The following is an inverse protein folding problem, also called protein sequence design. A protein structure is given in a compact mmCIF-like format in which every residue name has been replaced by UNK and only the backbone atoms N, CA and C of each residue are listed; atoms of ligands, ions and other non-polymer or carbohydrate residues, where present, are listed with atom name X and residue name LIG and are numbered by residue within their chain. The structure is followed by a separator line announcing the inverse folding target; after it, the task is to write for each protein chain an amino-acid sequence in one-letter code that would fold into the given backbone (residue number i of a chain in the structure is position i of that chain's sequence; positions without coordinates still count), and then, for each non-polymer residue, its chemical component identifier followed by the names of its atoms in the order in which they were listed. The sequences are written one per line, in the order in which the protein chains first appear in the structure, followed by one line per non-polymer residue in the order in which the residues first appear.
data_IF_501586610781
#
_entry.id   IF_501586610781
#
_cell.length_a   1.000
_cell.length_b   1.000
_cell.length_c   1.000
_cell.angle_alpha   90.00
_cell.angle_beta   90.00
_cell.angle_gamma   90.00
#
_symmetry.space_group_name_H-M   'P 1'
#
loop_
_entity.id
_entity.type
_entity.pdbx_description
1 polymer ?
#
# COMPACT_ATOMS: atom_id res chain seq x y z
N UNK A 1 7.94 -9.76 12.45
CA UNK A 1 7.38 -8.54 13.05
C UNK A 1 6.88 -8.73 14.68
N UNK A 2 6.23 -9.89 15.01
CA UNK A 2 5.77 -10.58 16.37
C UNK A 2 6.27 -10.08 17.80
N UNK A 3 7.50 -10.16 17.24
CA UNK A 3 8.38 -10.15 18.79
C UNK A 3 8.66 -8.57 18.84
N UNK A 4 8.71 -7.90 18.25
CA UNK A 4 9.19 -6.45 18.79
C UNK A 4 8.33 -5.96 19.42
N UNK A 5 6.72 -5.62 19.44
CA UNK A 5 6.58 -4.58 20.60
C UNK A 5 5.03 -5.35 20.81
N UNK A 6 4.39 -5.13 22.21
CA UNK A 6 3.50 -5.98 22.71
C UNK A 6 2.41 -5.56 22.54
N UNK A 7 1.91 -4.21 21.37
CA UNK A 7 0.37 -4.11 21.50
C UNK A 7 0.10 -3.68 19.74
N UNK A 8 1.10 -3.99 18.90
CA UNK A 8 0.83 -3.07 18.03
C UNK A 8 0.08 -3.65 16.60
N UNK A 9 -0.53 -4.83 17.21
CA UNK A 9 -1.68 -5.42 16.22
C UNK A 9 -2.73 -5.17 15.92
N UNK A 10 -3.38 -4.66 17.32
CA UNK A 10 -4.77 -4.28 17.65
C UNK A 10 -4.36 -2.94 17.25
N UNK A 11 -4.15 -2.09 17.64
CA UNK A 11 -3.62 -0.74 17.02
C UNK A 11 -3.88 -0.51 15.69
N UNK A 12 -3.21 -1.64 14.77
CA UNK A 12 -2.72 -1.51 13.08
C UNK A 12 -4.33 -1.98 12.69
N UNK A 13 -4.30 -3.35 13.25
CA UNK A 13 -5.98 -3.81 13.17
C UNK A 13 -7.21 -2.32 13.09
N UNK A 14 -7.18 -1.85 14.11
CA UNK A 14 -8.08 -0.27 13.78
C UNK A 14 -8.71 0.16 13.21
N UNK A 15 -6.79 0.65 12.88
CA UNK A 15 -6.32 1.92 11.62
C UNK A 15 -6.74 0.77 10.09
N UNK A 16 -6.64 0.12 9.82
CA UNK A 16 -6.50 -0.74 8.67
C UNK A 16 -8.24 -1.19 8.67
N UNK A 17 -8.97 -1.39 9.30
CA UNK A 17 -10.89 -1.56 9.05
C UNK A 17 -10.84 0.07 9.12
N UNK A 18 -10.76 0.91 9.58
CA UNK A 18 -11.04 2.38 9.68
C UNK A 18 -10.90 2.68 7.88
N UNK A 19 -9.26 2.55 7.69
CA UNK A 19 -9.19 2.61 6.25
C UNK A 19 -9.76 1.86 5.23
N UNK A 20 -10.28 0.66 5.61
CA UNK A 20 -11.27 0.10 4.85
C UNK A 20 -12.44 0.66 4.65
N UNK A 21 -13.04 0.99 5.52
CA UNK A 21 -14.19 1.92 5.56
C UNK A 21 -14.37 3.15 4.98
N UNK A 22 -13.02 3.61 5.28
CA UNK A 22 -13.30 4.81 4.66
C UNK A 22 -13.00 5.00 2.87
N UNK A 23 -11.93 4.16 2.97
CA UNK A 23 -11.99 3.61 0.87
C UNK A 23 -13.55 3.36 0.41
N UNK A 24 -14.00 2.59 0.56
CA UNK A 24 -15.28 1.92 0.64
C UNK A 24 -16.05 3.04 0.48
N UNK A 25 -16.60 4.15 1.32
CA UNK A 25 -17.41 5.57 1.56
C UNK A 25 -16.72 6.28 0.61
N UNK A 26 -15.10 6.11 0.13
CA UNK A 26 -15.11 7.52 -0.85
C UNK A 26 -15.10 7.32 -2.35
N UNK A 27 -15.25 5.38 -2.52
CA UNK A 27 -15.57 4.71 -3.56
C UNK A 27 -16.63 4.96 -3.98
N UNK A 28 -17.75 5.07 -3.01
CA UNK A 28 -19.00 4.84 -3.14
C UNK A 28 -19.41 6.29 -3.43
N UNK A 29 -19.07 7.39 -2.89
CA UNK A 29 -19.46 8.55 -2.89
C UNK A 29 -19.25 9.48 -4.11
N UNK A 30 -18.09 9.16 -5.01
CA UNK A 30 -17.41 9.95 -5.53
C UNK A 30 -17.65 9.14 -7.39
N UNK A 31 -17.72 7.86 -7.63
CA UNK A 31 -18.09 7.21 -8.57
C UNK A 31 -19.11 6.05 -8.52
N UNK A 32 -19.51 5.97 -7.39
CA UNK A 32 -20.08 4.35 -6.95
C UNK A 32 -19.24 3.07 -7.66
N UNK A 33 -19.53 2.24 -6.19
CA UNK A 33 -18.94 1.14 -6.33
C UNK A 33 -19.08 0.30 -7.76
N UNK A 34 -19.70 0.52 -8.74
CA UNK A 34 -20.15 -0.91 -10.03
C UNK A 34 -19.11 0.08 -11.12
N UNK A 35 -19.06 1.54 -11.19
CA UNK A 35 -18.34 1.89 -11.78
C UNK A 35 -16.70 1.56 -11.44
N UNK A 36 -16.37 1.74 -10.35
CA UNK A 36 -14.60 1.65 -9.60
C UNK A 36 -14.11 0.31 -10.12
N UNK A 37 -15.25 -0.45 -9.77
CA UNK A 37 -14.97 -2.17 -9.63
C UNK A 37 -15.36 -2.89 -11.49
N UNK A 38 -15.54 -1.92 -11.74
CA UNK A 38 -16.16 -2.52 -13.37
C UNK A 38 -14.90 -3.34 -13.99
N UNK A 39 -15.07 -4.94 -14.35
CA UNK A 39 -14.24 -5.56 -14.92
C UNK A 39 -14.39 -4.84 -16.53
N UNK A 40 -15.17 -4.14 -16.87
CA UNK A 40 -14.81 -4.04 -18.92
C UNK A 40 -14.34 -2.99 -19.02
N UNK A 41 -13.71 -1.62 -17.71
CA UNK A 41 -12.92 -0.84 -18.18
C UNK A 41 -11.59 -1.66 -17.68
N UNK A 42 -11.30 -2.87 -17.21
CA UNK A 42 -10.28 -3.31 -17.09
C UNK A 42 -9.71 -3.85 -18.50
N UNK A 43 -10.82 -4.68 -18.88
CA UNK A 43 -10.85 -5.27 -20.28
C UNK A 43 -10.28 -4.04 -21.66
N UNK A 44 -10.28 -2.47 -21.05
CA UNK A 44 -9.75 -1.84 -21.83
C UNK A 44 -8.70 -1.22 -21.28
N UNK A 45 -7.83 -1.76 -20.51
CA UNK A 45 -6.50 -1.04 -20.04
C UNK A 45 -7.05 -0.18 -18.82
N UNK A 46 -7.58 0.51 -18.57
CA UNK A 46 -7.63 1.53 -17.90
C UNK A 46 -6.94 1.09 -16.45
N UNK A 47 -5.82 1.81 -15.63
CA UNK A 47 -5.24 1.31 -14.67
C UNK A 47 -5.57 1.93 -13.39
N UNK A 48 -6.84 2.60 -13.44
CA UNK A 48 -7.49 2.71 -12.34
C UNK A 48 -8.35 1.96 -11.88
N UNK A 49 -9.17 1.22 -12.38
CA UNK A 49 -10.14 0.07 -11.62
C UNK A 49 -8.55 -1.20 -10.97
N UNK A 50 -7.71 -1.15 -12.11
CA UNK A 50 -6.49 -2.60 -11.18
C UNK A 50 -6.25 -1.63 -10.21
N UNK A 51 -5.33 -0.44 -10.16
CA UNK A 51 -4.65 0.02 -8.81
C UNK A 51 -6.02 -0.69 -7.58
N UNK A 52 -7.33 -0.30 -8.00
CA UNK A 52 -8.10 -0.17 -7.00
C UNK A 52 -8.20 -1.85 -6.12
N UNK A 53 -8.52 -2.60 -7.09
CA UNK A 53 -8.89 -3.95 -6.77
C UNK A 53 -7.46 -4.02 -6.42
N UNK A 54 -6.12 -4.23 -6.55
CA UNK A 54 -5.10 -4.72 -5.93
C UNK A 54 -5.04 -4.08 -4.07
N UNK A 55 -5.37 -2.97 -3.92
CA UNK A 55 -5.41 -2.04 -2.95
C UNK A 55 -6.56 -2.73 -2.03
N UNK A 56 -7.75 -2.56 -2.39
CA UNK A 56 -8.56 -3.39 -1.82
C UNK A 56 -8.33 -4.84 -1.38
N UNK A 57 -8.10 -5.77 -1.74
CA UNK A 57 -7.71 -7.26 -1.81
C UNK A 57 -6.09 -7.13 -0.70
N UNK A 58 -5.19 -6.05 -0.96
CA UNK A 58 -4.33 -5.73 -0.08
C UNK A 58 -4.68 -5.42 1.74
N UNK A 59 -5.59 -4.33 1.73
CA UNK A 59 -6.07 -4.44 2.95
C UNK A 59 -6.96 -5.28 3.50
N UNK A 60 -7.48 -6.17 2.59
CA UNK A 60 -8.30 -7.12 3.39
C UNK A 60 -7.41 -8.90 4.09
N UNK A 61 -6.34 -8.74 3.39
CA UNK A 61 -5.07 -9.51 3.58
C UNK A 61 -4.60 -9.13 4.81
N UNK A 62 -4.34 -7.70 4.97
CA UNK A 62 -3.75 -7.28 6.22
C UNK A 62 -4.57 -7.32 7.49
N UNK A 63 -5.77 -7.09 7.12
CA UNK A 63 -7.27 -7.04 8.57
C UNK A 63 -7.20 -8.68 8.98
N UNK A 64 -6.94 -9.77 7.93
CA UNK A 64 -6.86 -11.07 8.63
C UNK A 64 -5.88 -11.33 8.83
N UNK A 65 -4.73 -10.74 8.34
CA UNK A 65 -3.49 -11.46 8.99
C UNK A 65 -3.06 -10.46 10.64
N UNK A 66 -3.97 -9.26 11.14
CA UNK A 66 -4.01 -8.69 12.34
C UNK A 66 -4.67 -9.25 13.14
N UNK A 67 -5.58 -9.92 12.44
CA UNK A 67 -6.91 -10.24 13.25
C UNK A 67 -6.17 -12.16 13.63
N UNK A 68 -5.29 -12.38 12.66
CA UNK A 68 -4.83 -13.94 12.96
C UNK A 68 -3.96 -13.64 14.09
N UNK A 69 -2.65 -12.62 14.44
CA UNK A 69 -1.88 -12.38 14.81
C UNK A 69 -2.17 -11.65 16.01
N UNK A 70 -3.21 -11.15 16.19
CA UNK A 70 -3.68 -10.75 17.49
C UNK A 70 -4.26 -11.46 18.34
N UNK A 71 -5.42 -12.71 17.53
CA UNK A 71 -5.59 -13.87 18.22
C UNK A 71 -4.42 -14.60 19.09
N UNK A 72 -3.53 -15.07 17.94
CA UNK A 72 -2.71 -15.97 19.09
C UNK A 72 -1.80 -15.22 19.63
N UNK A 73 -1.50 -13.91 19.45
CA UNK A 73 -0.67 -13.23 20.49
C UNK A 73 -1.54 -12.94 22.15
N UNK A 74 -2.82 -12.57 21.99
CA UNK A 74 -3.53 -12.77 23.15
C UNK A 74 -3.96 -14.15 23.67
N UNK A 75 -4.40 -14.60 23.10
CA UNK A 75 -4.48 -16.27 23.33
C UNK A 75 -2.99 -17.02 24.19
N UNK A 76 -2.06 -16.36 23.22
CA UNK A 76 -0.80 -17.20 23.89
C UNK A 76 -0.39 -16.35 25.00
N UNK A 77 -0.53 -15.16 26.11
CA UNK A 77 -0.51 -14.70 26.64
C UNK A 77 0.82 -14.28 27.02
N UNK A 78 1.50 -13.72 28.33
CA UNK A 78 2.75 -13.34 28.60
C UNK A 78 3.35 -14.29 29.55
N UNK A 79 5.02 -14.75 29.54
CA UNK A 79 5.44 -15.53 30.37
C UNK A 79 6.33 -14.93 31.49
N UNK A 80 6.16 -15.32 32.52
CA UNK A 80 7.03 -14.77 33.92
C UNK A 80 8.31 -15.00 33.36
N UNK A 81 9.70 -14.47 32.97
CA UNK A 81 10.75 -14.72 33.26
C UNK A 81 11.55 -14.20 34.34
N UNK A 82 11.97 -15.03 35.77
CA UNK A 82 12.24 -14.05 36.42
C UNK A 82 11.02 -13.03 37.18
N UNK A 83 11.79 -11.80 37.18
CA UNK A 83 10.63 -10.78 37.74
C UNK A 83 9.86 -10.07 36.50
N UNK A 84 9.97 -10.42 35.62
CA UNK A 84 9.97 -9.21 34.31
C UNK A 84 8.92 -10.46 33.78
N UNK A 85 7.82 -9.59 33.65
CA UNK A 85 6.72 -9.76 32.39
C UNK A 85 6.75 -9.74 31.30
N UNK A 86 7.07 -10.62 30.24
CA UNK A 86 7.27 -10.75 28.71
C UNK A 86 6.16 -11.05 28.33
N UNK A 87 6.19 -10.75 26.67
CA UNK A 87 5.61 -12.04 25.74
C UNK A 87 5.57 -12.86 25.35
N UNK A 88 5.20 -13.87 25.51
CA UNK A 88 5.52 -15.53 25.59
C UNK A 88 6.01 -15.97 24.47
N UNK A 89 7.33 -16.43 24.40
CA UNK A 89 8.25 -16.45 23.25
C UNK A 89 7.64 -17.76 22.33
N UNK A 90 8.49 -18.05 21.31
CA UNK A 90 7.59 -18.39 19.97
C UNK A 90 8.19 -19.80 20.25
N UNK A 91 8.67 -20.46 20.68
CA UNK A 91 9.06 -21.51 21.70
C UNK A 91 8.70 -22.34 22.21
N UNK A 92 7.44 -21.41 22.78
CA UNK A 92 6.68 -22.14 23.80
C UNK A 92 5.20 -22.12 23.21
N UNK A 93 5.13 -21.38 22.45
CA UNK A 93 3.12 -21.73 21.56
C UNK A 93 3.26 -22.32 21.47
N UNK A 94 1.98 -22.94 21.86
CA UNK A 94 0.92 -24.05 21.17
C UNK A 94 1.25 -24.64 20.14
N UNK A 95 1.09 -25.76 20.16
CA UNK A 95 1.02 -26.53 18.71
C UNK A 95 0.22 -26.02 17.33
N UNK A 96 -1.08 -25.87 17.98
CA UNK A 96 -2.01 -25.32 17.04
C UNK A 96 -1.81 -23.82 16.47
N UNK A 97 -1.19 -22.58 17.23
CA UNK A 97 -0.67 -21.46 16.95
C UNK A 97 0.64 -21.32 15.89
N UNK A 98 1.44 -22.57 16.41
CA UNK A 98 2.91 -22.82 15.44
C UNK A 98 2.21 -23.15 14.02
N UNK A 99 1.17 -24.08 13.88
CA UNK A 99 1.03 -24.16 12.87
C UNK A 99 0.29 -23.58 11.53
N UNK A 100 -0.35 -22.46 12.30
CA UNK A 100 -1.33 -21.65 11.79
C UNK A 100 -0.20 -20.51 11.21
N UNK A 101 1.31 -20.23 12.22
CA UNK A 101 2.19 -19.25 11.64
C UNK A 101 2.20 -19.25 10.40
N UNK A 102 2.80 -20.28 9.69
CA UNK A 102 3.47 -20.46 8.03
C UNK A 102 2.10 -19.22 7.07
N UNK A 103 0.62 -19.43 7.68
CA UNK A 103 -0.37 -18.98 6.98
C UNK A 103 -0.32 -17.80 7.01
N UNK A 104 -0.11 -17.47 8.07
CA UNK A 104 0.21 -15.90 8.66
C UNK A 104 1.14 -15.10 7.94
N UNK A 105 1.96 -15.58 7.89
CA UNK A 105 3.14 -14.92 7.01
C UNK A 105 2.90 -14.37 5.72
N UNK A 106 2.19 -15.74 4.95
CA UNK A 106 1.93 -15.55 3.93
C UNK A 106 1.16 -14.63 3.50
N UNK A 107 0.11 -14.72 4.20
CA UNK A 107 -0.49 -13.54 4.36
C UNK A 107 -0.17 -11.71 4.31
N UNK A 108 0.68 -12.04 5.07
CA UNK A 108 1.13 -10.94 4.81
C UNK A 108 2.48 -10.39 3.86
N UNK A 109 3.04 -11.55 3.49
CA UNK A 109 3.40 -11.13 2.19
C UNK A 109 2.68 -10.65 1.07
N UNK A 110 1.84 -11.10 0.76
CA UNK A 110 0.74 -11.30 -0.33
C UNK A 110 0.12 -9.66 0.19
N UNK A 111 -0.17 -9.22 1.24
CA UNK A 111 -0.95 -7.83 1.54
C UNK A 111 0.07 -7.03 1.09
N UNK A 112 1.53 -7.34 1.08
CA UNK A 112 2.67 -6.80 0.35
C UNK A 112 2.61 -6.61 -0.71
N UNK A 113 2.87 -7.34 -1.47
CA UNK A 113 2.85 -7.77 -2.60
C UNK A 113 1.81 -6.86 -3.88
N UNK A 114 0.54 -6.79 -3.34
CA UNK A 114 -0.72 -6.23 -3.82
C UNK A 114 -0.44 -5.02 -3.71
N UNK A 115 0.11 -4.14 -2.48
CA UNK A 115 -0.06 -2.65 -2.01
C UNK A 115 1.28 -2.27 -3.00
N UNK A 116 2.29 -2.71 -2.91
CA UNK A 116 3.93 -2.84 -3.74
C UNK A 116 3.26 -2.57 -5.36
N UNK A 117 2.86 -3.42 -5.42
CA UNK A 117 2.05 -3.40 -6.78
C UNK A 117 1.33 -2.53 -7.21
N UNK A 118 0.17 -1.97 -6.39
CA UNK A 118 -0.70 -1.02 -6.62
C UNK A 118 0.23 0.49 -6.95
N UNK A 119 1.09 0.46 -5.64
CA UNK A 119 1.76 1.70 -5.71
C UNK A 119 2.96 2.09 -6.92
N UNK A 120 3.51 0.71 -7.14
CA UNK A 120 4.38 0.93 -8.50
C UNK A 120 3.88 1.36 -10.32
N UNK A 121 2.13 0.96 -9.99
CA UNK A 121 1.41 1.10 -11.15
C UNK A 121 1.04 2.49 -10.94
N UNK A 122 0.72 3.13 -10.24
CA UNK A 122 0.58 4.43 -9.44
C UNK A 122 1.35 5.42 -9.92
N UNK A 123 2.64 5.21 -9.61
CA UNK A 123 4.03 5.88 -10.03
C UNK A 123 4.23 5.88 -11.40
N UNK A 124 3.41 4.78 -12.36
CA UNK A 124 3.48 4.92 -13.66
C UNK A 124 1.68 5.78 -14.62
N UNK A 125 1.08 6.01 -13.45
CA UNK A 125 0.15 6.73 -13.80
C UNK A 125 0.62 8.93 -13.42
N UNK A 126 1.65 8.81 -12.40
CA UNK A 126 2.17 10.15 -13.18
C UNK A 126 3.25 10.22 -13.79
N UNK A 127 3.72 9.31 -14.58
CA UNK A 127 4.59 9.27 -15.45
C UNK A 127 3.55 9.79 -16.64
N UNK A 128 2.34 8.96 -16.68
CA UNK A 128 1.74 9.33 -17.64
C UNK A 128 1.13 10.68 -17.90
N UNK A 129 0.59 10.99 -16.71
CA UNK A 129 0.64 12.68 -16.63
C UNK A 129 1.24 13.56 -17.12
N UNK A 130 2.67 13.60 -16.62
CA UNK A 130 4.13 14.48 -16.96
C UNK A 130 3.58 14.06 -18.68
N UNK A 131 3.83 13.07 -19.03
CA UNK A 131 4.09 13.05 -20.64
C UNK A 131 2.84 13.11 -21.62
N UNK A 132 1.98 13.05 -20.87
CA UNK A 132 0.52 13.61 -21.73
C UNK A 132 0.67 15.70 -21.68
N UNK A 133 1.21 15.84 -21.27
CA UNK A 133 1.56 17.90 -21.10
C UNK A 133 2.68 18.01 -22.10
N UNK A 134 3.29 16.55 -22.45
CA UNK A 134 4.89 16.84 -23.37
C UNK A 134 4.10 16.45 -24.69
N UNK A 135 3.13 15.97 -24.79
CA UNK A 135 2.75 15.13 -26.13
C UNK A 135 3.63 13.80 -26.51
N UNK A 136 3.98 12.99 -25.48
CA UNK A 136 5.12 12.37 -26.06
C UNK A 136 3.99 10.84 -25.83
N UNK A 137 4.33 10.10 -26.79
CA UNK A 137 3.39 8.10 -27.07
C UNK A 137 4.41 7.84 -25.22
N UNK A 138 3.08 7.32 -24.32
CA UNK A 138 3.63 7.22 -23.43
C UNK A 138 3.80 5.50 -22.88
N UNK A 139 2.19 4.97 -23.71
CA UNK A 139 2.54 3.24 -23.49
C UNK A 139 3.51 2.65 -24.11
N UNK A 140 4.29 3.43 -24.89
CA UNK A 140 5.66 2.54 -25.79
C UNK A 140 7.07 2.81 -24.98
N UNK A 141 6.74 3.61 -24.21
CA UNK A 141 7.72 4.03 -23.49
C UNK A 141 8.46 3.09 -22.00
N UNK A 142 9.69 2.80 -22.14
CA UNK A 142 10.98 2.12 -21.83
C UNK A 142 10.25 2.57 -20.05
N UNK A 143 10.30 3.53 -19.60
CA UNK A 143 9.82 3.54 -18.32
C UNK A 143 8.45 3.29 -18.08
N UNK A 144 7.14 2.90 -18.90
CA UNK A 144 5.88 2.40 -18.26
C UNK A 144 6.75 0.82 -18.08
N UNK A 145 7.30 0.01 -19.32
CA UNK A 145 7.44 -1.39 -19.26
C UNK A 145 8.57 -1.62 -17.79
N UNK A 146 9.47 -0.49 -17.20
CA UNK A 146 9.84 -0.65 -16.47
C UNK A 146 8.95 -0.83 -14.77
N UNK A 147 8.04 0.17 -14.42
CA UNK A 147 6.86 -0.37 -13.73
C UNK A 147 6.12 -1.31 -13.75
N UNK A 148 5.41 -2.04 -14.56
CA UNK A 148 5.29 -3.19 -14.96
C UNK A 148 5.59 -4.34 -14.85
N UNK A 149 7.26 -4.08 -14.87
CA UNK A 149 8.18 -4.87 -14.71
C UNK A 149 8.11 -5.19 -13.12
N UNK A 150 8.15 -3.64 -12.51
CA UNK A 150 8.82 -4.14 -10.82
C UNK A 150 7.29 -4.07 -10.39
N UNK A 151 6.04 -4.12 -11.10
CA UNK A 151 4.62 -5.17 -10.18
C UNK A 151 5.04 -6.03 -10.59
N UNK A 152 5.01 -6.87 -11.50
CA UNK A 152 5.33 -8.21 -11.65
C UNK A 152 6.55 -8.73 -10.64
N UNK A 153 7.69 -8.21 -10.80
CA UNK A 153 8.45 -8.43 -10.14
C UNK A 153 8.39 -8.59 -8.67
N UNK A 154 7.38 -7.67 -8.29
CA UNK A 154 7.51 -7.59 -6.79
C UNK A 154 6.07 -8.72 -6.06
N UNK A 155 5.43 -9.32 -7.03
CA UNK A 155 5.00 -10.54 -6.47
C UNK A 155 5.11 -11.60 -6.96
N UNK A 156 6.53 -11.79 -7.96
CA UNK A 156 7.56 -12.81 -7.79
C UNK A 156 8.63 -13.02 -6.75
N UNK A 157 8.94 -11.51 -6.17
CA UNK A 157 9.80 -11.48 -4.95
C UNK A 157 8.96 -12.13 -3.69
N UNK A 158 8.41 -12.06 -3.47
CA UNK A 158 7.27 -12.11 -2.36
C UNK A 158 6.93 -13.70 -2.76
N UNK A 159 6.55 -14.49 -3.52
CA UNK A 159 6.30 -15.61 -4.01
C UNK A 159 7.81 -16.71 -3.91
N UNK A 160 9.06 -16.27 -4.47
CA UNK A 160 9.88 -17.06 -4.59
C UNK A 160 10.58 -17.10 -3.00
N UNK A 161 10.53 -15.81 -2.28
CA UNK A 161 10.79 -15.90 -0.77
C UNK A 161 9.86 -16.93 -0.08
N UNK A 162 8.23 -17.36 0.05
CA UNK A 162 7.76 -18.34 0.54
C UNK A 162 8.49 -19.81 0.24
N UNK A 163 8.99 -19.92 -1.29
CA UNK A 163 9.32 -21.36 -1.40
C UNK A 163 10.72 -21.50 -0.72
N UNK A 164 11.22 -20.51 -0.96
CA UNK A 164 12.71 -20.51 -0.37
C UNK A 164 12.65 -20.81 1.01
N UNK A 165 11.76 -20.62 1.74
CA UNK A 165 12.06 -20.73 3.04
C UNK A 165 11.26 -22.12 3.45
N UNK A 166 9.89 -22.07 2.58
CA UNK A 166 9.41 -23.61 3.11
C UNK A 166 10.45 -24.64 2.97
N UNK A 167 11.54 -24.59 2.00
CA UNK A 167 12.68 -26.06 1.63
C UNK A 167 13.43 -25.69 2.69
N UNK A 168 13.68 -25.03 3.31
CA UNK A 168 14.58 -24.67 4.67
C UNK A 168 14.32 -25.63 5.58
N UNK A 169 13.11 -25.44 6.14
CA UNK A 169 12.46 -25.96 7.06
C UNK A 169 12.18 -28.04 7.12
N UNK A 170 12.80 -28.67 5.99
CA UNK A 170 13.29 -29.93 5.93
C UNK A 170 14.78 -29.87 6.50
N UNK A 171 15.38 -28.88 6.98
CA UNK A 171 16.59 -29.04 7.85
C UNK A 171 16.65 -28.54 8.79
N UNK A 172 15.34 -27.78 9.53
CA UNK A 172 14.91 -27.98 11.05
C UNK A 172 14.83 -28.77 11.23
N UNK A 173 13.49 -29.87 11.23
CA UNK A 173 13.26 -30.84 11.72
C UNK A 173 14.37 -31.78 12.25
N UNK A 174 15.44 -31.71 11.90
CA UNK A 174 16.65 -32.47 12.29
C UNK A 174 17.45 -31.50 13.51
N UNK A 175 16.73 -31.01 14.30
CA UNK A 175 16.94 -30.53 15.43
C UNK A 175 16.21 -31.51 16.68
N UNK A 176 16.72 -32.45 16.79
CA UNK A 176 16.37 -33.71 18.12
C UNK A 176 15.68 -33.29 19.22
N UNK A 177 14.30 -33.83 18.76
CA UNK A 177 13.58 -33.54 20.22
C UNK A 177 14.53 -34.79 20.93
N UNK A 178 14.65 -33.87 22.15
CA UNK A 178 15.19 -34.84 22.69
C UNK A 178 14.24 -34.65 24.04
N UNK A 179 13.21 -35.76 24.29
CA UNK A 179 12.11 -35.48 25.36
C UNK A 179 12.79 -35.23 26.80
N UNK A 180 13.29 -34.45 27.23
CA UNK A 180 13.69 -34.26 28.98
C UNK A 180 12.16 -34.49 29.35
N UNK A 181 12.40 -35.90 30.60
CA UNK A 181 11.50 -36.05 31.81
C UNK A 181 11.39 -34.60 32.42
N UNK A 182 10.13 -34.35 32.79
CA UNK A 182 9.98 -33.62 33.83
C UNK A 182 10.19 -34.70 35.38
N UNK A 183 11.37 -34.56 35.73
CA UNK A 183 11.72 -34.83 36.97
C UNK A 183 11.99 -33.62 38.13
N UNK A 184 10.28 -33.42 38.86
CA UNK A 184 10.58 -32.57 39.88
C UNK A 184 11.49 -32.59 40.84
N UNK A 185 12.20 -31.96 41.31
CA UNK A 185 13.24 -32.08 42.41
C UNK A 185 13.51 -30.24 42.91
N UNK A 186 12.98 -29.92 43.71
CA UNK A 186 13.29 -28.38 44.20
C UNK A 186 15.00 -28.39 44.74
N UNK A 187 15.85 -27.66 43.75
CA UNK A 187 17.00 -27.39 43.94
C UNK A 187 17.99 -27.11 43.11
N UNK A 188 17.85 -25.70 42.59
CA UNK A 188 17.98 -25.22 41.98
C UNK A 188 18.06 -23.69 41.53
N UNK A 189 17.91 -22.92 42.49
CA UNK A 189 17.59 -21.66 42.83
C UNK A 189 19.12 -20.78 42.07
N UNK A 190 20.04 -20.85 41.73
CA UNK A 190 21.40 -20.08 41.78
C UNK A 190 22.72 -20.40 40.85
N UNK A 191 22.16 -21.79 39.78
CA UNK A 191 22.82 -21.47 38.49
C UNK A 191 22.27 -21.50 37.15
N UNK A 192 21.39 -21.05 37.35
CA UNK A 192 20.79 -20.47 35.82
C UNK A 192 20.52 -19.03 35.48
N UNK A 193 21.78 -18.26 36.53
CA UNK A 193 21.32 -16.54 36.64
C UNK A 193 23.27 -16.48 35.41
N UNK A 194 23.97 -17.31 35.41
CA UNK A 194 25.28 -17.07 34.73
C UNK A 194 25.25 -17.77 33.35
N UNK A 195 23.92 -17.97 33.06
CA UNK A 195 23.95 -18.42 31.24
C UNK A 195 23.55 -17.55 30.89
N UNK A 196 23.29 -16.53 30.88
CA UNK A 196 22.44 -15.04 30.14
C UNK A 196 24.01 -14.58 29.02
N UNK A 197 24.31 -15.62 28.35
CA UNK A 197 24.91 -14.79 27.07
C UNK A 197 23.36 -15.48 26.28
N UNK A 198 23.20 -14.04 25.87
CA UNK A 198 22.18 -13.73 25.00
C UNK A 198 22.31 -14.79 23.79
N UNK A 199 21.75 -16.15 23.55
CA UNK A 199 21.68 -16.70 22.44
C UNK A 199 21.09 -15.53 21.34
N UNK A 200 21.51 -15.11 21.09
CA UNK A 200 20.97 -14.02 19.94
C UNK A 200 20.12 -14.97 19.47
N UNK A 201 19.19 -15.00 18.32
CA UNK A 201 18.70 -16.38 17.05
C UNK A 201 19.38 -14.89 16.17
N UNK A 202 20.80 -16.03 15.72
CA UNK A 202 21.33 -15.49 14.75
C UNK A 202 20.35 -16.58 13.42
N UNK A 203 20.05 -15.27 12.84
CA UNK A 203 18.57 -15.07 11.39
C UNK A 203 17.15 -14.76 12.23
N UNK A 204 17.02 -14.04 12.45
CA UNK A 204 15.92 -13.48 11.78
C UNK A 204 15.27 -13.63 10.78
N UNK A 205 14.45 -14.67 10.46
CA UNK A 205 13.55 -15.37 9.47
C UNK A 205 13.67 -14.20 8.09
N UNK A 206 14.68 -14.28 7.12
CA UNK A 206 14.98 -13.23 6.18
C UNK A 206 13.82 -12.98 5.01
N UNK A 207 12.41 -13.74 5.18
CA UNK A 207 11.11 -13.63 4.65
C UNK A 207 10.97 -11.46 4.61
N UNK A 208 11.71 -10.98 5.60
CA UNK A 208 11.46 -9.43 5.91
C UNK A 208 11.99 -9.09 4.98
N UNK A 209 13.23 -9.25 3.70
CA UNK A 209 14.33 -8.81 3.38
C UNK A 209 14.01 -7.90 2.19
N UNK A 210 12.72 -8.47 1.52
CA UNK A 210 12.06 -7.91 0.23
C UNK A 210 11.67 -6.83 0.58
N UNK A 211 10.36 -6.89 1.89
CA UNK A 211 9.93 -5.68 1.76
C UNK A 211 10.44 -4.28 2.43
N UNK A 212 11.90 -4.31 3.10
CA UNK A 212 12.32 -2.82 2.73
C UNK A 212 12.80 -2.38 2.06
N UNK A 213 13.16 -3.19 1.51
CA UNK A 213 14.09 -3.22 -0.21
C UNK A 213 13.08 -2.39 -0.92
N UNK A 214 11.86 -2.91 -1.35
CA UNK A 214 10.93 -2.69 -2.28
C UNK A 214 10.21 -1.16 -2.06
N UNK A 215 9.85 -1.04 -0.31
CA UNK A 215 9.65 0.91 0.09
C UNK A 215 10.61 1.54 -0.22
N UNK A 216 11.81 1.07 0.04
CA UNK A 216 12.95 1.99 -0.17
C UNK A 216 12.72 2.42 -1.96
N UNK A 217 12.81 1.27 -2.54
CA UNK A 217 12.75 1.81 -4.41
C UNK A 217 11.37 2.32 -4.52
N UNK A 218 10.53 2.32 -3.71
CA UNK A 218 9.29 3.13 -3.99
C UNK A 218 9.56 4.40 -3.64
N UNK A 219 9.98 4.72 -2.11
CA UNK A 219 10.50 6.21 -1.88
C UNK A 219 11.59 6.71 -2.73
N UNK A 220 11.82 6.24 -3.92
CA UNK A 220 13.06 7.04 -4.26
C UNK A 220 12.71 7.28 -5.66
N UNK A 221 11.30 6.69 -6.33
CA UNK A 221 10.26 6.40 -7.04
C UNK A 221 9.67 7.97 -6.88
N UNK A 222 8.89 8.13 -5.86
CA UNK A 222 8.10 8.80 -5.80
C UNK A 222 8.36 9.83 -5.52
N UNK A 223 9.57 10.18 -4.88
CA UNK A 223 10.71 11.45 -5.01
C UNK A 223 11.15 11.46 -6.55
N UNK A 224 11.33 10.78 -7.11
CA UNK A 224 11.94 11.27 -8.35
C UNK A 224 11.00 11.83 -9.16
N UNK A 225 9.20 11.45 -8.84
CA UNK A 225 7.97 11.57 -9.87
C UNK A 225 7.69 13.21 -9.02
N UNK A 226 7.87 13.41 -7.89
CA UNK A 226 7.68 14.63 -6.89
C UNK A 226 8.33 15.51 -7.88
N UNK A 227 9.56 15.58 -8.21
CA UNK A 227 10.61 16.22 -8.83
C UNK A 227 10.20 16.67 -10.42
N UNK A 228 10.34 15.35 -10.71
CA UNK A 228 9.54 15.72 -12.24
C UNK A 228 8.04 16.32 -12.86
N UNK A 229 7.30 16.03 -11.87
CA UNK A 229 5.99 17.00 -11.57
C UNK A 229 6.35 18.48 -11.36
N UNK A 230 7.03 18.35 -10.50
CA UNK A 230 7.86 20.10 -10.23
C UNK A 230 8.22 21.24 -11.01
N UNK A 231 9.43 20.33 -12.11
CA UNK A 231 9.92 20.63 -13.46
C UNK A 231 8.60 21.26 -14.06
N UNK A 232 8.32 20.01 -14.54
CA UNK A 232 6.88 20.62 -15.67
C UNK A 232 6.28 21.73 -14.67
N UNK A 233 5.55 21.79 -13.73
CA UNK A 233 4.84 22.58 -13.05
C UNK A 233 5.98 24.30 -13.80
N UNK A 234 7.02 23.98 -13.43
CA UNK A 234 7.77 25.28 -13.68
C UNK A 234 7.41 25.83 -15.86
N UNK A 235 7.35 24.92 -16.55
CA UNK A 235 7.22 24.85 -17.66
C UNK A 235 5.90 25.57 -18.58
N UNK A 236 4.71 25.31 -17.58
CA UNK A 236 3.55 25.42 -17.65
C UNK A 236 2.97 27.05 -17.29
N UNK A 237 2.37 27.22 -18.16
CA UNK A 237 1.91 28.71 -17.95
C UNK A 237 0.84 28.87 -16.44
N UNK A 238 1.11 29.93 -15.90
CA UNK A 238 0.75 30.59 -14.65
C UNK A 238 -0.70 30.70 -14.69
N UNK A 239 -1.40 31.30 -15.70
CA UNK A 239 -3.08 31.11 -15.65
C UNK A 239 -3.82 29.71 -16.13
N UNK A 240 -3.24 28.72 -16.11
CA UNK A 240 -3.30 27.68 -17.01
C UNK A 240 -4.18 26.41 -15.49
N UNK A 241 -5.50 26.20 -15.97
CA UNK A 241 -6.47 25.29 -16.05
C UNK A 241 -5.33 23.92 -15.56
N UNK A 242 -4.12 23.43 -15.93
CA UNK A 242 -3.38 22.58 -16.26
C UNK A 242 -2.58 22.62 -14.97
N UNK A 243 -1.93 23.68 -15.18
CA UNK A 243 -1.09 23.94 -13.83
C UNK A 243 -1.63 23.85 -12.33
N UNK A 244 -3.03 24.67 -12.09
CA UNK A 244 -3.98 24.22 -11.09
C UNK A 244 -4.16 22.98 -10.84
N UNK A 245 -4.32 22.26 -11.71
CA UNK A 245 -4.72 20.34 -11.65
C UNK A 245 -2.82 19.32 -10.59
N UNK A 246 -1.90 19.98 -11.92
CA UNK A 246 -0.50 19.68 -11.70
C UNK A 246 -0.35 19.81 -10.20
N UNK A 247 -0.41 21.20 -9.62
CA UNK A 247 -0.13 20.91 -8.33
C UNK A 247 -0.87 20.25 -7.63
N UNK A 248 -1.61 20.13 -7.40
CA UNK A 248 -2.96 18.96 -6.56
C UNK A 248 -2.18 17.80 -6.72
N UNK A 249 -2.22 17.51 -8.19
CA UNK A 249 -0.91 15.52 -7.77
C UNK A 249 0.12 16.17 -7.31
N UNK A 250 0.96 16.90 -7.54
CA UNK A 250 2.15 17.08 -6.91
C UNK A 250 1.86 17.16 -5.33
N UNK A 251 1.04 17.66 -4.64
CA UNK A 251 1.10 17.85 -3.61
C UNK A 251 0.31 16.20 -2.94
N UNK A 252 -0.58 15.65 -3.46
CA UNK A 252 -1.19 14.15 -3.43
C UNK A 252 0.16 13.06 -3.49
N UNK A 253 1.16 13.71 -4.29
CA UNK A 253 1.80 12.45 -4.42
C UNK A 253 3.06 12.76 -3.37
N UNK A 254 3.22 13.96 -2.87
CA UNK A 254 4.18 14.81 -1.50
C UNK A 254 3.30 13.39 -0.64
N UNK A 255 1.95 13.68 -0.19
CA UNK A 255 1.59 13.40 1.02
C UNK A 255 1.70 11.37 0.62
N UNK A 256 1.40 11.35 0.10
CA UNK A 256 1.66 9.67 -0.47
C UNK A 256 3.24 9.06 -0.29
N UNK A 257 3.99 10.25 -0.83
CA UNK A 257 5.58 9.61 -0.62
C UNK A 257 6.00 10.17 1.14
N UNK A 258 5.26 10.46 1.99
CA UNK A 258 5.40 10.72 3.40
C UNK A 258 4.98 9.57 4.20
N UNK A 259 3.83 8.95 3.70
CA UNK A 259 2.89 7.65 4.37
C UNK A 259 3.88 6.63 3.76
N UNK A 260 4.55 6.33 2.47
CA UNK A 260 4.77 5.15 2.32
C UNK A 260 6.40 5.34 2.70
N UNK A 261 6.83 6.62 3.01
CA UNK A 261 8.25 7.04 3.51
C UNK A 261 7.90 6.37 5.71
N UNK A 262 6.86 7.29 5.83
CA UNK A 262 6.43 6.36 7.55
C UNK A 262 6.70 4.90 7.46
N UNK A 263 6.03 4.12 6.63
CA UNK A 263 6.05 2.50 6.57
C UNK A 263 7.41 2.05 5.86
N UNK A 264 8.04 2.88 5.16
CA UNK A 264 9.48 1.99 4.78
C UNK A 264 10.40 2.18 5.56
N UNK A 265 10.58 3.77 5.68
CA UNK A 265 12.08 3.96 6.77
C UNK A 265 11.93 3.25 8.09
N UNK A 266 11.31 2.70 9.18
CA UNK A 266 10.83 2.03 10.37
C UNK A 266 11.58 0.95 9.53
N UNK A 267 10.95 0.00 8.56
CA UNK A 267 10.98 -0.93 8.48
C UNK A 267 12.76 -1.10 8.42
N UNK A 268 13.43 -0.47 6.82
CA UNK A 268 14.78 -0.36 6.98
C UNK A 268 15.83 -0.45 7.78
N UNK A 269 15.45 0.44 8.82
CA UNK A 269 15.73 0.55 9.93
C UNK A 269 15.95 -0.89 11.09
N UNK A 270 15.14 -1.53 11.32
CA UNK A 270 14.77 -2.32 11.87
C UNK A 270 14.88 -3.62 11.24
N UNK A 271 15.44 -3.42 9.65
CA UNK A 271 16.26 -5.13 8.92
C UNK A 271 17.42 -4.83 8.98
N UNK A 272 18.26 -3.78 9.05
CA UNK A 272 19.75 -3.52 9.14
C UNK A 272 20.36 -3.89 10.56
N UNK A 273 20.94 -5.02 10.33
CA UNK A 273 21.51 -6.26 11.43
C UNK A 273 22.27 -5.57 12.72
N UNK A 274 23.43 -4.66 11.86
CA UNK A 274 24.07 -4.16 12.47
C UNK A 274 23.40 -3.14 13.44
N UNK A 275 22.45 -2.68 12.97
CA UNK A 275 21.62 -1.28 14.07
C UNK A 275 20.92 -2.25 14.69
N UNK A 276 19.99 -3.46 14.78
CA UNK A 276 19.36 -3.66 15.28
C UNK A 276 19.71 -4.52 16.81
N UNK A 277 21.24 -5.05 16.57
CA UNK A 277 21.72 -5.61 17.56
C UNK A 277 22.87 -4.94 18.36
N UNK A 278 22.82 -3.31 17.70
CA UNK A 278 23.47 -2.78 18.61
C UNK A 278 22.46 -1.42 19.39
N UNK A 279 22.13 -0.98 19.11
CA UNK A 279 21.07 -0.18 19.69
C UNK A 279 19.83 -0.21 19.66
N UNK A 280 19.43 -0.62 19.16
CA UNK A 280 17.67 -0.72 19.00
C UNK A 280 16.83 -2.38 19.79
N UNK A 281 17.36 -2.88 19.99
CA UNK A 281 17.26 -4.36 20.49
C UNK A 281 17.51 -4.04 22.62
N UNK A 282 18.97 -3.07 22.54
CA UNK A 282 18.49 -2.77 23.90
C UNK A 282 17.45 -1.57 24.40
N UNK A 283 17.06 -1.17 23.72
CA UNK A 283 15.79 0.25 23.96
C UNK A 283 14.64 -0.07 23.10
N UNK A 284 13.31 -1.01 24.19
CA UNK A 284 12.27 -1.01 23.98
C UNK A 284 11.51 0.08 23.54
N UNK A 285 11.74 1.95 23.80
CA UNK A 285 11.32 3.08 23.33
C UNK A 285 11.65 2.87 21.67
N UNK A 286 12.95 2.73 21.37
CA UNK A 286 13.21 3.06 19.83
C UNK A 286 12.26 2.11 19.06
N UNK A 287 12.37 0.75 19.49
CA UNK A 287 11.49 -0.62 19.26
C UNK A 287 10.00 -0.14 18.78
N UNK A 288 9.53 0.40 19.54
CA UNK A 288 7.95 0.71 19.92
C UNK A 288 7.58 1.97 19.29
N UNK A 289 8.72 3.20 18.84
CA UNK A 289 8.05 4.29 18.27
C UNK A 289 8.35 4.16 16.58
N UNK A 290 9.69 3.23 16.85
CA UNK A 290 9.32 2.96 15.14
C UNK A 290 8.51 2.05 14.52
N UNK A 291 8.02 0.98 15.10
CA UNK A 291 6.54 0.11 15.15
C UNK A 291 5.59 1.10 14.77
N UNK A 292 5.37 2.10 15.88
CA UNK A 292 4.28 2.68 15.53
C UNK A 292 3.94 3.79 15.07
N UNK A 293 5.30 4.43 14.27
CA UNK A 293 5.70 5.29 13.06
C UNK A 293 5.06 4.37 11.79
N UNK A 294 5.36 3.01 11.87
CA UNK A 294 5.20 2.03 9.98
C UNK A 294 3.70 2.04 10.54
N UNK A 295 3.20 1.59 11.85
CA UNK A 295 1.68 1.45 11.96
C UNK A 295 0.42 2.53 11.47
N UNK A 296 1.12 3.52 11.78
CA UNK A 296 0.69 4.70 11.27
C UNK A 296 0.83 4.95 9.62
N UNK A 297 1.84 4.74 8.98
CA UNK A 297 2.09 5.02 7.81
C UNK A 297 1.83 4.00 6.85
N UNK A 298 0.93 2.40 7.31
CA UNK A 298 1.08 1.84 6.67
C UNK A 298 -0.81 1.55 6.07
N UNK A 299 -2.23 1.94 6.89
CA UNK A 299 -2.92 2.55 6.65
C UNK A 299 -2.95 3.41 6.05
N UNK A 300 -2.02 4.78 6.41
CA UNK A 300 -2.31 5.97 5.37
C UNK A 300 -2.07 6.00 4.05
N UNK A 301 -1.22 4.63 3.60
CA UNK A 301 -0.72 4.44 1.81
C UNK A 301 -1.75 4.20 1.86
N UNK A 302 -2.97 3.15 2.01
CA UNK A 302 -3.75 2.97 1.53
C UNK A 302 -4.88 4.36 1.38
N UNK A 303 -5.08 5.27 2.32
CA UNK A 303 -6.14 6.32 2.48
C UNK A 303 -5.67 7.07 1.28
N UNK A 304 -3.98 7.43 1.35
CA UNK A 304 -3.59 8.41 0.64
C UNK A 304 -3.70 8.25 -0.79
N UNK A 305 -3.31 6.87 -1.23
CA UNK A 305 -3.42 6.47 -2.30
C UNK A 305 -5.06 6.39 -3.40
N UNK A 306 -5.49 5.85 -2.37
CA UNK A 306 -7.39 6.21 -2.57
C UNK A 306 -7.40 7.47 -3.14
N UNK A 307 -6.66 8.48 -2.33
CA UNK A 307 -7.29 9.92 -1.99
C UNK A 307 -6.66 10.36 -3.74
N UNK A 308 -5.76 9.80 -3.90
CA UNK A 308 -4.70 10.28 -5.58
C UNK A 308 -5.53 9.85 -6.32
N UNK A 309 -6.20 8.43 -6.44
CA UNK A 309 -6.71 7.89 -7.48
C UNK A 309 -8.11 8.39 -7.69
N UNK A 310 -8.75 9.16 -6.73
CA UNK A 310 -10.22 9.39 -6.48
C UNK A 310 -10.51 11.00 -6.15
N UNK A 311 -9.54 11.79 -6.87
CA UNK A 311 -9.19 13.16 -5.93
C UNK A 311 -10.89 13.81 -5.72
N UNK A 312 -11.27 14.61 -5.17
CA UNK A 312 -12.74 15.04 -4.41
C UNK A 312 -13.38 16.34 -5.82
N UNK A 313 -14.25 16.62 -5.62
CA UNK A 313 -14.98 17.02 -6.90
C UNK A 313 -14.80 18.71 -6.55
N UNK A 314 -14.36 18.82 -5.64
CA UNK A 314 -13.94 20.20 -5.18
C UNK A 314 -12.66 20.77 -6.09
N UNK A 315 -11.71 19.51 -5.89
CA UNK A 315 -10.70 19.60 -7.01
C UNK A 315 -11.43 19.68 -8.55
N UNK A 316 -12.26 18.30 -9.06
CA UNK A 316 -12.28 18.12 -10.08
C UNK A 316 -13.33 19.44 -10.64
N UNK A 317 -14.21 20.64 -10.13
CA UNK A 317 -14.78 21.28 -10.90
C UNK A 317 -14.26 22.37 -11.73
N UNK A 318 -12.83 22.44 -11.93
CA UNK A 318 -12.01 22.62 -12.75
C UNK A 318 -12.42 21.75 -13.74
N UNK A 319 -12.89 20.49 -13.90
CA UNK A 319 -12.93 19.47 -14.51
C UNK A 319 -13.76 20.10 -16.19
N UNK A 320 -15.00 20.56 -15.86
CA UNK A 320 -15.97 19.89 -16.83
C UNK A 320 -17.02 21.44 -17.29
N UNK A 321 -16.55 22.42 -17.09
CA UNK A 321 -17.03 23.74 -17.60
C UNK A 321 -15.88 24.72 -18.92
N UNK A 322 -15.39 23.58 -19.76
CA UNK A 322 -14.46 24.62 -20.60
C UNK A 322 -15.27 24.34 -22.10
N UNK A 323 -16.19 23.72 -22.17
CA UNK A 323 -16.46 23.65 -23.70
C UNK A 323 -18.47 24.43 -23.55
N UNK A 324 -18.69 24.59 -22.63
CA UNK A 324 -20.32 25.18 -22.39
C UNK A 324 -20.13 26.70 -22.59
N UNK A 325 -19.01 27.46 -22.45
CA UNK A 325 -19.27 28.70 -22.34
C UNK A 325 -19.26 29.17 -23.88
N UNK A 326 -18.51 28.43 -24.65
CA UNK A 326 -17.74 29.05 -25.71
C UNK A 326 -18.73 28.78 -26.74
N UNK A 327 -19.57 27.26 -26.67
CA UNK A 327 -20.58 26.93 -27.42
C UNK A 327 -21.63 27.63 -27.44
N UNK A 328 -22.26 28.36 -26.35
CA UNK A 328 -23.48 29.23 -25.58
C UNK A 328 -23.43 30.57 -26.79
N UNK A 329 -21.92 31.15 -26.36
CA UNK A 329 -22.12 32.20 -27.35
C UNK A 329 -21.89 31.99 -29.02
N UNK A 330 -21.45 30.73 -29.77
CA UNK A 330 -22.00 30.89 -30.82
C UNK A 330 -23.23 30.23 -31.56
N UNK A 331 -23.73 29.39 -30.15
CA UNK A 331 -25.42 29.47 -30.50
C UNK A 331 -26.53 29.94 -30.02
N UNK A 332 -26.04 31.61 -29.31
CA UNK A 332 -26.97 32.77 -29.04
C UNK A 332 -27.08 33.60 -29.93
N UNK A 333 -25.54 33.28 -30.97
CA UNK A 333 -25.68 34.58 -32.17
C UNK A 333 -26.10 34.03 -32.64
N UNK A 334 -26.08 32.93 -33.42
CA UNK A 334 -27.24 32.14 -34.65
C UNK A 334 -28.52 31.96 -34.01
N UNK A 335 -29.39 32.34 -33.36
CA UNK A 335 -30.76 31.98 -32.66
C UNK A 335 -31.27 33.79 -33.34
N UNK A 336 -30.30 34.94 -32.76
CA UNK A 336 -30.67 36.40 -33.17
C UNK A 336 -31.03 36.79 -34.79
N UNK A 337 -30.39 35.98 -35.69
CA UNK A 337 -30.51 36.09 -37.21
C UNK A 337 -31.54 35.30 -37.54
N UNK A 338 -32.51 34.35 -36.99
CA UNK A 338 -33.12 33.68 -37.61
C UNK A 338 -34.79 33.76 -36.54
N UNK A 339 -35.59 34.83 -37.12
CA UNK A 339 -36.92 35.15 -37.09
C UNK A 339 -37.58 33.47 -36.96
N UNK A 340 -37.76 32.90 -35.91
CA UNK A 340 -39.27 31.91 -36.07
C UNK A 340 -39.84 31.21 -34.84
N UNK A 341 -40.91 32.02 -34.47
CA UNK A 341 -42.28 31.43 -33.67
C UNK A 341 -41.36 29.93 -33.47
N UNK A 342 -41.46 30.01 -31.53
CA UNK A 342 -42.11 28.81 -30.23
C UNK A 342 -42.41 27.78 -31.16
N UNK A 343 -41.37 26.67 -30.26
CA UNK A 343 -42.28 25.21 -29.60
C UNK A 343 -40.56 24.76 -28.70
N UNK A 344 -41.08 24.80 -27.38
CA UNK A 344 -39.88 24.06 -26.65
C UNK A 344 -39.78 22.95 -26.54
N UNK A 345 -38.43 22.44 -26.57
CA UNK A 345 -38.10 20.83 -26.39
C UNK A 345 -38.22 20.19 -24.87
N UNK A 346 -39.13 19.03 -24.79
CA UNK A 346 -39.31 17.87 -24.18
C UNK A 346 -38.10 17.66 -23.56
N UNK A 347 -37.84 17.02 -22.21
CA UNK A 347 -37.07 16.35 -21.60
C UNK A 347 -37.22 15.19 -22.13
N UNK A 348 -35.59 14.89 -22.98
CA UNK A 348 -34.84 13.66 -23.19
C UNK A 348 -34.21 13.69 -23.87
N UNK A 349 -32.70 14.03 -23.36
CA UNK A 349 -31.31 13.70 -24.23
C UNK A 349 -30.45 13.89 -22.70
N UNK A 350 -30.65 12.49 -21.91
CA UNK A 350 -29.29 12.26 -21.33
C UNK A 350 -28.60 10.60 -21.54
N UNK A 351 -28.44 10.62 -22.73
CA UNK A 351 -27.35 9.61 -23.31
C UNK A 351 -26.34 9.75 -24.52
N UNK A 352 -25.96 11.08 -25.05
CA UNK A 352 -24.78 11.61 -25.40
C UNK A 352 -23.62 11.70 -24.83
N UNK A 353 -22.84 11.13 -24.16
CA UNK A 353 -21.91 11.45 -23.37
C UNK A 353 -20.80 10.10 -23.17
N UNK A 354 -21.03 9.25 -23.80
CA UNK A 354 -20.37 8.16 -23.99
C UNK A 354 -19.15 7.84 -25.07
N UNK A 355 -19.46 8.49 -26.35
CA UNK A 355 -19.19 8.05 -27.23
C UNK A 355 -17.61 8.61 -28.24
N UNK A 356 -17.49 9.82 -27.44
CA UNK A 356 -15.76 10.29 -27.67
C UNK A 356 -14.59 9.88 -27.37
N UNK A 357 -14.79 8.61 -26.78
CA UNK A 357 -13.61 7.68 -26.27
C UNK A 357 -13.60 6.53 -27.17
N UNK A 358 -14.53 5.89 -27.78
CA UNK A 358 -14.46 5.23 -28.58
C UNK A 358 -13.59 5.20 -30.20
N UNK A 359 -13.81 6.99 -30.72
CA UNK A 359 -13.22 6.89 -31.94
C UNK A 359 -11.72 6.99 -31.86
N UNK A 360 -10.99 6.76 -31.40
CA UNK A 360 -9.53 6.94 -30.78
C UNK A 360 -8.54 5.47 -30.93
N UNK A 361 -9.55 4.17 -31.35
CA UNK A 361 -8.61 2.91 -30.99
C UNK A 361 -8.85 2.28 -32.40
N UNK A 362 -9.45 3.04 -33.74
CA UNK A 362 -9.49 2.86 -34.82
C UNK A 362 -8.24 3.19 -35.99
N UNK A 363 -7.50 3.87 -35.17
CA UNK A 363 -6.18 4.08 -36.04
C UNK A 363 -4.94 3.83 -35.21
N UNK A 364 -4.57 3.21 -35.23
CA UNK A 364 -2.83 2.69 -35.21
C UNK A 364 -2.87 0.76 -35.22
#
# INVERSE_FOLDING_TARGET
MTHLSDYTYLDRLVCDILALLWILYRIQSLVGATEALSLRRMRKGELRPIITILLLISNLLAIVYDTMVAKIKYGEGFAVVGNNITSKPKEYWTAEDLRILPITDSLIDFSFAFMTSSLFLFQATWNFIVQSYIKRPFMNSTEFHLYVAYSVLSFASYALLQFVYINDKTQSTTLTFSPYPYRSSPRCSSALVRAQSPCIPSRAPTNTTSAPAETFVLIVFTLVNHFRLRKTLREIDESSRARRRLEVYMRLNLYLGIFIGMMGIPLVIINIDILTGAVIAGNKLVTDLLMKIFNIGFPGVFMFLCMALYPSSDYASCSCTGNRSANRRHTARQYEDSGATSEGPSIRDTKCLQLTESAKYDAV
#
